data_IF_463522332169
#
_entry.id   IF_463522332169
#
_cell.length_a   1.000
_cell.length_b   1.000
_cell.length_c   1.000
_cell.angle_alpha   90.00
_cell.angle_beta   90.00
_cell.angle_gamma   90.00
#
_symmetry.space_group_name_H-M   'P 1'
#
loop_
_entity.id
_entity.type
_entity.pdbx_description
1 polymer ?
#
# COMPACT_ATOMS: atom_id res chain seq x y z
N UNK A 1 -24.69 -41.03 -8.08
CA UNK A 1 -23.60 -40.14 -8.96
C UNK A 1 -23.72 -38.42 -7.97
N UNK A 2 -22.34 -38.35 -7.23
CA UNK A 2 -22.63 -37.09 -6.98
C UNK A 2 -21.57 -36.12 -8.00
N UNK A 3 -22.37 -35.02 -8.67
CA UNK A 3 -21.50 -34.14 -9.61
C UNK A 3 -20.77 -33.88 -8.84
N UNK A 4 -19.33 -34.01 -8.59
CA UNK A 4 -18.63 -33.54 -8.03
C UNK A 4 -17.84 -31.99 -9.35
N UNK A 5 -18.35 -31.10 -9.46
CA UNK A 5 -18.28 -29.90 -9.39
C UNK A 5 -17.16 -29.61 -9.81
N UNK A 6 -15.83 -30.14 -9.96
CA UNK A 6 -14.34 -29.57 -10.07
C UNK A 6 -14.19 -28.09 -10.79
N UNK A 7 -14.57 -26.99 -9.74
CA UNK A 7 -14.64 -25.70 -10.37
C UNK A 7 -13.03 -25.36 -10.78
N UNK A 8 -12.96 -25.67 -12.11
CA UNK A 8 -11.65 -25.64 -12.41
C UNK A 8 -11.13 -24.15 -12.24
N UNK A 9 -9.65 -23.99 -12.15
CA UNK A 9 -9.19 -22.62 -11.44
C UNK A 9 -8.89 -22.00 -13.01
N UNK A 10 -10.01 -20.51 -13.56
CA UNK A 10 -9.50 -20.18 -14.26
C UNK A 10 -7.71 -19.89 -14.56
N UNK A 11 -7.49 -19.81 -15.94
CA UNK A 11 -6.15 -18.94 -15.67
C UNK A 11 -6.30 -18.05 -16.22
N UNK A 12 -4.68 -17.20 -16.23
CA UNK A 12 -4.19 -15.94 -15.77
C UNK A 12 -4.73 -15.75 -17.48
N UNK A 13 -5.03 -16.25 -18.52
CA UNK A 13 -5.22 -15.45 -19.85
C UNK A 13 -6.98 -15.31 -19.74
N UNK A 14 -7.51 -16.22 -19.32
CA UNK A 14 -9.41 -16.18 -18.83
C UNK A 14 -9.51 -15.06 -18.07
N UNK A 15 -8.78 -14.63 -17.96
CA UNK A 15 -9.07 -13.50 -16.31
C UNK A 15 -8.89 -12.28 -16.72
N UNK A 16 -7.70 -11.90 -17.39
CA UNK A 16 -7.56 -10.92 -18.46
C UNK A 16 -8.39 -10.79 -19.52
N UNK A 17 -9.03 -12.22 -19.98
CA UNK A 17 -10.05 -11.45 -20.96
C UNK A 17 -11.22 -11.30 -20.41
N UNK A 18 -11.28 -11.52 -19.08
CA UNK A 18 -12.26 -11.29 -18.35
C UNK A 18 -12.54 -9.84 -17.96
N UNK A 19 -11.77 -9.21 -17.41
CA UNK A 19 -11.43 -7.81 -17.00
C UNK A 19 -11.17 -7.00 -18.25
N UNK A 20 -10.67 -7.37 -19.14
CA UNK A 20 -10.62 -6.62 -20.62
C UNK A 20 -12.05 -6.37 -21.15
N UNK A 21 -12.36 -7.20 -20.62
CA UNK A 21 -14.18 -7.17 -21.61
C UNK A 21 -15.07 -6.25 -20.55
N UNK A 22 -14.72 -5.76 -19.52
CA UNK A 22 -15.48 -5.10 -18.53
C UNK A 22 -14.43 -3.71 -18.02
N UNK A 23 -13.89 -3.60 -19.21
CA UNK A 23 -13.02 -2.42 -19.31
C UNK A 23 -13.57 -0.84 -19.23
N UNK A 24 -13.51 -0.13 -18.59
CA UNK A 24 -14.60 0.97 -18.19
C UNK A 24 -13.20 2.47 -18.74
N UNK A 25 -13.19 3.27 -19.97
CA UNK A 25 -12.73 4.56 -20.40
C UNK A 25 -12.61 5.55 -19.28
N UNK A 26 -13.77 5.89 -18.66
CA UNK A 26 -13.83 6.87 -17.49
C UNK A 26 -12.64 6.53 -16.42
N UNK A 27 -12.45 4.64 -15.87
CA UNK A 27 -11.91 4.26 -14.82
C UNK A 27 -10.58 4.24 -15.34
N UNK A 28 -10.31 4.33 -16.61
CA UNK A 28 -9.03 4.00 -17.44
C UNK A 28 -8.25 5.67 -16.67
N UNK A 29 -9.10 6.96 -17.30
CA UNK A 29 -8.51 8.09 -17.02
C UNK A 29 -8.18 8.53 -15.83
N UNK A 30 -9.05 7.74 -15.04
CA UNK A 30 -9.06 7.86 -13.35
C UNK A 30 -7.64 7.32 -12.58
N UNK A 31 -6.97 6.41 -13.27
CA UNK A 31 -6.02 5.47 -13.13
C UNK A 31 -4.66 5.97 -13.69
N UNK A 32 -4.64 6.76 -14.98
CA UNK A 32 -3.66 7.37 -15.50
C UNK A 32 -3.37 9.17 -14.68
N UNK A 33 -4.41 9.80 -14.13
CA UNK A 33 -4.40 10.48 -13.44
C UNK A 33 -3.84 10.49 -11.88
N UNK A 34 -3.88 9.04 -11.63
CA UNK A 34 -3.23 8.74 -10.32
C UNK A 34 -1.58 8.02 -10.83
N UNK A 35 -1.58 8.07 -11.96
CA UNK A 35 -0.09 7.44 -12.17
C UNK A 35 -0.13 5.87 -12.73
N UNK A 36 -1.11 5.22 -12.74
CA UNK A 36 -1.06 3.85 -13.82
C UNK A 36 -0.65 3.87 -14.96
N UNK A 37 0.45 3.33 -15.17
CA UNK A 37 0.90 3.24 -16.39
C UNK A 37 -0.50 3.09 -17.90
N UNK A 38 0.43 2.55 -18.88
CA UNK A 38 -0.51 2.29 -20.09
C UNK A 38 -1.23 1.18 -20.33
N UNK A 39 -0.73 -0.30 -19.39
CA UNK A 39 -1.16 -1.29 -19.44
C UNK A 39 -2.73 -1.05 -17.99
N UNK A 40 -3.48 -0.97 -18.60
CA UNK A 40 -4.59 0.02 -17.41
C UNK A 40 -5.95 -1.01 -18.47
N UNK A 41 -6.88 -2.01 -17.73
CA UNK A 41 -8.15 -2.03 -18.66
C UNK A 41 -9.34 -0.76 -18.34
N UNK A 42 -9.51 -0.41 -17.09
CA UNK A 42 -10.55 0.64 -16.29
C UNK A 42 -11.13 0.01 -15.78
N UNK A 43 -10.90 -1.10 -14.49
CA UNK A 43 -11.97 -1.96 -13.66
C UNK A 43 -12.40 -1.23 -12.05
N UNK A 44 -13.12 -1.20 -11.72
CA UNK A 44 -13.17 -0.83 -10.35
C UNK A 44 -12.98 -1.44 -9.31
N UNK A 45 -12.28 -0.78 -8.33
CA UNK A 45 -11.65 -1.87 -7.22
C UNK A 45 -13.16 -2.46 -6.49
N UNK A 46 -14.04 -1.90 -6.53
CA UNK A 46 -14.84 -2.78 -5.88
C UNK A 46 -15.55 -4.59 -6.92
N UNK A 47 -15.56 -4.61 -7.77
CA UNK A 47 -15.45 -5.32 -9.18
C UNK A 47 -14.42 -6.36 -8.79
N UNK A 48 -12.85 -5.99 -8.60
CA UNK A 48 -11.68 -6.56 -8.61
C UNK A 48 -12.17 -7.60 -7.60
N UNK A 49 -12.58 -6.96 -6.10
CA UNK A 49 -12.63 -7.22 -4.52
C UNK A 49 -13.57 -8.45 -4.55
N UNK A 50 -14.70 -8.15 -5.51
CA UNK A 50 -16.47 -9.45 -5.86
C UNK A 50 -15.29 -10.08 -6.62
N UNK A 51 -14.58 -10.22 -7.69
CA UNK A 51 -14.11 -11.40 -8.62
C UNK A 51 -12.86 -11.88 -7.01
N UNK A 52 -11.61 -11.66 -6.56
CA UNK A 52 -10.90 -12.06 -5.47
C UNK A 52 -11.49 -13.08 -4.73
N UNK A 53 -12.88 -12.28 -4.19
CA UNK A 53 -13.75 -13.48 -3.29
C UNK A 53 -13.97 -14.53 -3.80
N UNK A 54 -14.55 -14.48 -5.16
CA UNK A 54 -15.22 -15.79 -5.88
C UNK A 54 -13.29 -16.69 -6.09
N UNK A 55 -12.41 -16.20 -6.36
CA UNK A 55 -10.83 -16.96 -6.35
C UNK A 55 -10.42 -17.13 -5.11
N UNK A 56 -10.43 -16.85 -3.92
CA UNK A 56 -10.05 -17.07 -2.67
C UNK A 56 -8.54 -16.86 -2.80
N UNK A 57 -7.67 -18.00 -2.37
CA UNK A 57 -6.33 -17.61 -1.95
C UNK A 57 -5.69 -18.56 -2.68
N UNK A 58 -4.96 -18.29 -4.40
CA UNK A 58 -4.76 -18.49 -5.14
C UNK A 58 -3.23 -18.51 -5.75
N UNK A 59 -2.23 -18.95 -4.93
CA UNK A 59 -1.27 -18.14 -5.26
C UNK A 59 -0.12 -18.23 -6.18
N UNK A 60 -0.40 -19.43 -6.95
CA UNK A 60 0.19 -19.61 -8.52
C UNK A 60 -0.47 -18.68 -9.62
N UNK A 61 -1.22 -18.81 -9.72
CA UNK A 61 -2.83 -17.96 -11.05
C UNK A 61 -2.37 -16.43 -10.20
N UNK A 62 -2.20 -15.99 -8.55
CA UNK A 62 -1.20 -14.65 -8.42
C UNK A 62 -0.26 -13.98 -9.19
N UNK A 63 0.75 -15.07 -8.99
CA UNK A 63 1.60 -14.76 -9.66
C UNK A 63 2.01 -14.41 -11.12
N UNK A 64 1.31 -15.89 -11.67
CA UNK A 64 0.74 -15.75 -13.19
C UNK A 64 -0.10 -14.13 -13.65
N UNK A 65 -0.69 -13.58 -12.89
CA UNK A 65 -1.10 -12.85 -12.97
C UNK A 65 -0.80 -11.09 -13.15
N UNK A 66 0.35 -11.60 -11.43
CA UNK A 66 1.16 -10.51 -11.90
C UNK A 66 2.28 -10.16 -12.54
N UNK A 67 2.75 -11.00 -13.18
CA UNK A 67 3.85 -11.26 -14.29
C UNK A 67 2.86 -11.27 -15.63
N UNK A 68 1.48 -11.01 -15.84
CA UNK A 68 0.91 -9.68 -16.91
C UNK A 68 1.42 -8.42 -17.06
N UNK A 69 1.74 -7.99 -16.07
CA UNK A 69 1.96 -6.26 -16.03
C UNK A 69 0.94 -5.38 -16.33
N UNK A 70 -0.83 -6.22 -16.66
CA UNK A 70 -1.57 -5.66 -16.53
C UNK A 70 -1.89 -5.00 -14.77
N UNK A 71 -2.27 -3.19 -14.50
CA UNK A 71 -2.65 -2.75 -13.43
C UNK A 71 -3.56 -3.66 -12.32
N UNK A 72 -4.80 -3.91 -12.83
CA UNK A 72 -5.86 -4.65 -12.15
C UNK A 72 -5.26 -6.05 -11.90
N UNK A 73 -5.09 -6.60 -13.05
CA UNK A 73 -4.14 -7.75 -12.80
C UNK A 73 -3.29 -8.35 -12.12
N UNK A 74 -2.39 -7.34 -11.77
CA UNK A 74 -1.46 -7.38 -10.59
C UNK A 74 -2.30 -6.89 -9.34
N UNK A 75 -3.53 -5.33 -9.19
CA UNK A 75 -4.25 -5.67 -8.02
C UNK A 75 -4.69 -7.03 -7.44
N UNK A 76 -5.57 -7.54 -8.29
CA UNK A 76 -6.34 -9.00 -8.43
C UNK A 76 -5.11 -9.73 -7.87
N UNK A 77 -3.82 -10.58 -8.58
CA UNK A 77 -2.86 -10.96 -7.92
C UNK A 77 -2.37 -10.73 -6.40
N UNK A 78 -2.22 -9.28 -5.97
CA UNK A 78 -2.09 -8.43 -4.30
C UNK A 78 -3.52 -9.23 -3.87
N UNK A 79 -4.50 -9.18 -4.21
CA UNK A 79 -6.07 -9.94 -3.22
C UNK A 79 -5.64 -11.29 -2.78
N UNK A 80 -5.61 -12.26 -3.64
CA UNK A 80 -5.85 -13.22 -4.08
C UNK A 80 -3.99 -14.53 -3.93
N UNK A 81 -3.02 -13.38 -3.68
CA UNK A 81 -1.55 -14.52 -3.20
C UNK A 81 -1.44 -14.70 -1.68
N UNK A 82 -1.04 -15.77 -1.66
CA UNK A 82 -0.96 -16.05 0.26
C UNK A 82 0.48 -15.64 0.40
N UNK A 83 0.98 -14.78 1.28
CA UNK A 83 2.01 -13.94 1.44
C UNK A 83 2.63 -15.37 2.53
N UNK A 84 2.36 -16.19 2.76
CA UNK A 84 2.68 -17.15 3.67
C UNK A 84 3.60 -18.38 2.92
N UNK A 85 3.26 -18.32 1.28
CA UNK A 85 4.11 -19.24 0.45
C UNK A 85 5.49 -18.21 -0.23
N UNK A 86 5.57 -16.85 -0.05
CA UNK A 86 6.83 -15.96 -0.74
C UNK A 86 7.22 -16.44 -0.31
N UNK A 87 8.34 -16.14 -0.92
CA UNK A 87 10.09 -16.59 -0.83
C UNK A 87 10.31 -15.13 -0.55
N UNK A 88 11.85 -14.70 -0.07
CA UNK A 88 12.42 -13.22 0.14
C UNK A 88 12.90 -12.78 -1.44
N UNK A 89 13.21 -13.94 -2.62
CA UNK A 89 13.63 -13.46 -3.60
C UNK A 89 12.50 -12.94 -4.65
N UNK A 90 11.13 -13.40 -4.18
CA UNK A 90 9.79 -13.39 -4.75
C UNK A 90 9.05 -11.52 -4.33
N UNK A 91 9.18 -11.61 -2.68
CA UNK A 91 8.66 -10.41 -2.40
C UNK A 91 9.33 -9.13 -3.29
N UNK A 92 10.98 -9.66 -2.76
CA UNK A 92 11.99 -8.89 -3.68
C UNK A 92 11.70 -8.23 -5.23
N UNK A 93 11.46 -9.01 -5.60
CA UNK A 93 11.09 -9.27 -7.31
C UNK A 93 9.55 -8.58 -7.71
N UNK A 94 8.81 -8.84 -7.03
CA UNK A 94 7.53 -8.59 -6.81
C UNK A 94 7.29 -6.24 -6.45
N UNK A 95 8.10 -5.97 -5.59
CA UNK A 95 8.21 -4.77 -5.35
C UNK A 95 9.44 -3.86 -6.41
N UNK A 96 10.35 -4.61 -7.04
CA UNK A 96 11.24 -4.07 -7.80
C UNK A 96 10.66 -3.84 -9.08
N UNK A 97 9.27 -5.24 -9.44
CA UNK A 97 8.71 -5.14 -10.64
C UNK A 97 7.28 -3.72 -10.27
N UNK A 98 7.08 -2.80 -9.16
CA UNK A 98 6.32 -2.02 -9.43
C UNK A 98 6.92 -0.86 -9.70
N UNK A 99 6.16 -0.09 -10.51
CA UNK A 99 6.73 1.03 -11.37
C UNK A 99 5.96 2.50 -10.67
N UNK A 100 5.19 2.05 -9.89
CA UNK A 100 4.27 3.12 -9.75
C UNK A 100 3.79 3.28 -7.74
N UNK A 101 3.74 4.47 -7.10
CA UNK A 101 2.95 4.21 -5.38
C UNK A 101 1.12 3.17 -5.56
N UNK A 102 0.44 3.26 -6.44
CA UNK A 102 -0.71 2.43 -6.32
C UNK A 102 -0.53 1.28 -6.14
N UNK A 103 0.46 0.55 -6.83
CA UNK A 103 0.26 -1.08 -7.28
C UNK A 103 1.39 -1.49 -5.91
N UNK A 104 2.26 -0.37 -5.95
CA UNK A 104 3.13 -1.08 -5.00
C UNK A 104 2.45 -0.84 -3.40
N UNK A 105 1.73 0.28 -3.27
CA UNK A 105 0.65 0.29 -1.68
C UNK A 105 0.07 -1.05 -1.90
N UNK A 106 -0.47 -1.37 -2.81
CA UNK A 106 -1.28 -2.74 -2.84
C UNK A 106 -0.94 -3.75 -2.69
N UNK A 107 0.56 -4.14 -3.17
CA UNK A 107 1.31 -5.21 -2.82
C UNK A 107 1.90 -5.12 -1.37
N UNK A 108 1.88 -4.05 -0.79
CA UNK A 108 2.22 -3.75 0.90
C UNK A 108 1.42 -3.71 1.55
N UNK A 109 -0.01 -3.78 1.36
CA UNK A 109 -0.68 -3.83 2.36
C UNK A 109 -1.88 -5.10 2.98
N UNK A 110 -1.58 -5.69 1.13
CA UNK A 110 -2.40 -6.49 0.75
C UNK A 110 -1.50 -7.96 0.97
N UNK A 111 -0.27 -7.80 0.75
CA UNK A 111 0.81 -9.16 1.41
C UNK A 111 1.70 -8.97 1.64
N UNK A 112 2.63 -8.08 1.86
CA UNK A 112 4.02 -7.90 2.23
C UNK A 112 4.02 -7.28 4.05
N UNK A 113 3.03 -7.04 4.34
CA UNK A 113 3.05 -6.75 5.73
C UNK A 113 2.38 -8.10 6.83
N UNK A 114 1.63 -8.72 5.97
CA UNK A 114 1.38 -9.91 6.38
C UNK A 114 2.55 -11.45 6.13
N UNK A 115 3.36 -10.95 5.83
CA UNK A 115 4.57 -12.08 5.38
C UNK A 115 5.10 -11.69 6.42
N UNK A 116 5.85 -13.36 7.00
CA UNK A 116 6.75 -13.40 8.01
C UNK A 116 8.12 -12.83 7.85
N UNK A 117 8.39 -12.11 6.09
CA UNK A 117 9.16 -11.59 5.86
C UNK A 117 9.16 -9.81 6.29
N UNK A 118 8.11 -9.11 6.70
CA UNK A 118 7.62 -7.62 6.83
C UNK A 118 9.14 -7.49 7.37
N UNK A 119 9.53 -7.34 8.40
CA UNK A 119 10.32 -6.84 9.21
C UNK A 119 11.72 -6.58 8.40
N UNK A 120 12.12 -8.08 8.00
CA UNK A 120 13.40 -7.82 7.20
C UNK A 120 13.12 -6.95 6.16
N UNK A 121 12.25 -7.48 4.72
CA UNK A 121 12.13 -6.54 4.09
C UNK A 121 12.05 -4.83 4.77
N UNK A 122 11.11 -4.55 5.44
CA UNK A 122 11.12 -3.21 5.66
C UNK A 122 12.61 -2.61 6.18
N UNK A 123 13.47 -3.49 7.05
CA UNK A 123 14.93 -3.08 7.31
C UNK A 123 15.92 -3.00 6.27
N UNK A 124 15.49 -3.84 5.20
CA UNK A 124 16.14 -3.75 3.52
C UNK A 124 15.49 -2.45 3.07
N UNK A 125 14.48 -1.54 3.47
CA UNK A 125 14.35 -0.66 2.16
C UNK A 125 14.12 0.63 2.86
N UNK A 126 13.53 0.56 4.95
CA UNK A 126 13.36 1.90 4.56
C UNK A 126 14.32 3.08 4.38
N UNK A 127 15.86 2.85 4.56
CA UNK A 127 16.99 3.84 4.59
C UNK A 127 17.37 3.97 2.37
N UNK A 128 16.41 2.81 2.06
CA UNK A 128 17.13 3.49 0.54
C UNK A 128 16.77 4.72 0.26
N UNK A 129 17.68 5.25 -1.03
CA UNK A 129 17.48 6.69 -1.31
C UNK A 129 16.47 6.36 -2.51
N UNK A 130 15.73 4.94 -3.25
CA UNK A 130 14.81 4.60 -4.27
C UNK A 130 13.45 5.60 -3.68
N UNK A 131 12.85 5.73 -4.23
CA UNK A 131 11.65 6.39 -3.85
C UNK A 131 10.63 5.74 -4.26
N UNK A 132 10.15 4.16 -4.89
CA UNK A 132 9.47 3.40 -4.33
C UNK A 132 10.15 2.20 -3.75
N UNK A 133 11.40 1.94 -3.42
CA UNK A 133 11.53 1.02 -2.12
C UNK A 133 11.92 1.26 -1.51
N UNK A 134 12.52 3.04 -1.36
CA UNK A 134 12.09 3.23 0.10
C UNK A 134 10.58 3.57 0.52
N UNK A 135 9.63 3.92 -0.17
CA UNK A 135 8.19 4.07 0.34
C UNK A 135 7.72 2.68 0.76
N UNK A 136 7.87 1.61 0.16
CA UNK A 136 8.12 0.30 0.53
C UNK A 136 8.31 -0.16 1.65
N UNK A 137 9.33 0.26 2.52
CA UNK A 137 10.23 0.17 3.69
C UNK A 137 9.00 1.39 4.44
N UNK A 138 8.83 2.29 4.62
CA UNK A 138 7.93 3.04 5.08
C UNK A 138 6.77 3.07 5.21
N UNK A 139 5.93 2.22 4.21
CA UNK A 139 4.64 1.43 4.16
C UNK A 139 5.07 0.59 5.18
N UNK A 140 5.87 -0.28 5.21
CA UNK A 140 6.53 -1.63 6.18
C UNK A 140 6.55 -1.20 7.71
N UNK A 141 7.14 -0.47 7.53
CA UNK A 141 7.41 0.73 9.16
C UNK A 141 6.08 1.12 10.02
N UNK A 142 5.08 1.87 8.93
CA UNK A 142 3.87 2.11 9.23
C UNK A 142 3.35 1.06 9.51
N UNK A 143 3.39 -0.05 9.16
CA UNK A 143 1.82 -1.19 9.31
C UNK A 143 2.52 -1.91 10.98
N UNK A 144 3.98 -1.44 10.91
CA UNK A 144 4.72 -2.30 12.54
C UNK A 144 4.24 -1.30 13.67
N UNK A 145 4.32 0.11 13.14
CA UNK A 145 3.63 0.97 14.19
C UNK A 145 2.06 1.13 14.47
N UNK A 146 1.78 0.63 13.76
CA UNK A 146 0.22 0.48 13.89
C UNK A 146 0.12 -0.58 14.93
N UNK A 147 0.45 -2.11 14.58
CA UNK A 147 0.58 -2.97 15.45
C UNK A 147 1.36 -3.22 16.76
N UNK A 148 2.40 -2.08 16.83
CA UNK A 148 3.20 -2.10 17.97
C UNK A 148 2.89 -1.78 19.21
N UNK A 149 1.72 -2.43 19.98
CA UNK A 149 0.73 -2.40 20.84
C UNK A 149 1.63 -2.42 22.14
N UNK A 150 3.18 -3.18 22.62
CA UNK A 150 4.23 -3.19 23.63
C UNK A 150 4.91 -2.43 23.52
N UNK A 151 5.34 -1.23 22.54
CA UNK A 151 5.88 -0.18 23.05
C UNK A 151 7.70 -0.87 22.22
N UNK A 152 7.50 -1.94 21.52
CA UNK A 152 9.33 -2.23 21.23
C UNK A 152 9.99 -1.54 20.23
N UNK A 153 8.74 -0.47 19.35
CA UNK A 153 9.62 0.24 18.42
C UNK A 153 10.59 1.74 19.37
N UNK A 154 11.29 2.10 19.09
CA UNK A 154 11.65 3.35 19.23
C UNK A 154 10.98 4.91 18.09
N UNK A 155 9.91 4.80 18.99
CA UNK A 155 8.67 6.18 18.21
C UNK A 155 9.22 7.64 17.79
N UNK A 156 10.31 8.05 18.85
CA UNK A 156 11.13 9.73 19.44
C UNK A 156 12.12 9.36 18.27
N UNK A 157 12.61 7.88 18.11
CA UNK A 157 14.13 7.81 17.03
C UNK A 157 13.77 8.03 15.71
N UNK A 158 12.50 7.42 15.56
CA UNK A 158 11.06 7.21 14.68
C UNK A 158 11.40 8.62 13.77
N UNK A 159 10.75 9.18 14.70
CA UNK A 159 9.75 10.67 14.49
C UNK A 159 11.52 11.82 14.36
N UNK A 160 12.13 11.79 15.02
CA UNK A 160 13.48 12.34 15.07
C UNK A 160 14.25 12.08 13.40
N UNK A 161 14.36 10.67 13.12
CA UNK A 161 14.48 10.38 11.33
C UNK A 161 13.60 11.21 10.59
N UNK A 162 12.45 11.50 10.80
CA UNK A 162 11.47 12.09 9.66
C UNK A 162 11.65 13.10 9.41
N UNK A 163 11.62 13.89 10.71
CA UNK A 163 12.37 15.43 10.93
C UNK A 163 13.20 16.03 9.90
N UNK A 164 14.16 15.11 10.04
CA UNK A 164 15.80 15.09 9.34
C UNK A 164 15.42 14.94 8.02
N UNK A 165 15.25 13.77 7.42
CA UNK A 165 14.78 13.49 6.33
C UNK A 165 14.01 13.91 5.27
N UNK A 166 13.24 13.52 5.81
CA UNK A 166 11.63 14.40 5.18
C UNK A 166 11.77 15.49 3.79
N UNK A 167 12.40 16.62 4.76
CA UNK A 167 12.41 17.56 3.54
C UNK A 167 13.60 17.20 2.34
N UNK A 168 14.33 16.45 2.41
CA UNK A 168 14.60 16.65 1.24
C UNK A 168 14.86 14.92 0.45
N UNK A 169 13.78 14.33 1.21
CA UNK A 169 12.99 13.20 0.23
C UNK A 169 12.50 13.00 -1.03
N UNK A 170 12.64 12.53 -1.47
CA UNK A 170 11.58 12.12 -3.19
C UNK A 170 10.01 12.31 -2.37
N UNK A 171 9.04 12.56 -3.45
CA UNK A 171 7.67 12.80 -3.14
C UNK A 171 7.23 10.85 -2.77
N UNK A 172 7.52 10.17 -3.72
CA UNK A 172 6.66 9.16 -3.22
C UNK A 172 7.12 8.33 -1.89
N UNK A 173 8.35 8.61 -1.27
CA UNK A 173 8.95 8.07 -0.25
C UNK A 173 8.72 9.18 1.10
N UNK A 174 8.69 10.45 0.72
CA UNK A 174 8.22 11.78 1.91
C UNK A 174 6.90 11.38 2.23
N UNK A 175 6.05 10.85 1.02
CA UNK A 175 4.30 10.87 1.71
C UNK A 175 4.28 9.50 2.68
N UNK A 176 4.77 8.65 2.37
CA UNK A 176 5.10 7.37 3.40
C UNK A 176 5.97 7.60 4.56
N UNK A 177 6.36 8.25 4.65
CA UNK A 177 7.54 9.13 5.92
C UNK A 177 6.51 9.67 6.57
N UNK A 178 5.59 10.96 5.75
CA UNK A 178 4.30 11.52 6.60
C UNK A 178 3.39 10.62 7.11
N UNK A 179 3.04 9.56 6.12
CA UNK A 179 2.13 9.09 6.57
C UNK A 179 2.46 7.83 8.22
N UNK A 180 3.61 7.50 7.93
CA UNK A 180 4.62 6.91 9.29
C UNK A 180 4.16 7.82 10.93
N UNK A 181 4.71 9.28 10.46
CA UNK A 181 4.69 10.38 11.54
C UNK A 181 3.05 10.55 12.08
N UNK A 182 2.20 10.43 11.25
CA UNK A 182 0.40 10.36 11.45
C UNK A 182 0.01 9.64 12.03
N UNK A 183 0.76 8.04 11.65
CA UNK A 183 0.03 6.52 12.08
C UNK A 183 0.66 6.72 13.84
N UNK A 184 2.21 7.31 14.06
CA UNK A 184 2.70 7.54 15.09
C UNK A 184 1.72 8.13 16.46
N UNK A 185 1.04 9.52 15.74
CA UNK A 185 0.51 10.33 17.06
C UNK A 185 -0.90 9.84 16.45
N UNK A 186 -1.64 8.96 15.64
CA UNK A 186 -3.50 8.34 15.58
C UNK A 186 -2.93 6.73 16.72
N UNK A 187 -1.85 6.30 16.42
CA UNK A 187 -1.87 5.16 17.33
C UNK A 187 -1.37 4.67 18.71
N UNK A 188 -0.41 6.08 18.85
CA UNK A 188 0.49 6.06 20.15
C UNK A 188 0.65 7.37 20.83
N UNK A 189 -1.02 7.39 21.68
CA UNK A 189 -1.50 8.75 22.86
C UNK A 189 -0.73 9.31 23.09
N UNK A 190 0.79 8.51 23.50
CA UNK A 190 1.06 9.17 24.81
C UNK A 190 2.42 10.04 23.52
N UNK A 191 2.60 9.93 21.92
CA UNK A 191 3.13 10.45 21.18
C UNK A 191 2.41 11.22 20.47
N UNK A 192 1.36 11.22 20.78
CA UNK A 192 -0.02 12.11 19.72
C UNK A 192 0.68 13.86 19.89
N UNK A 193 0.83 14.67 20.48
CA UNK A 193 1.18 16.09 20.94
C UNK A 193 3.02 16.14 20.18
N UNK A 194 3.61 15.09 20.27
CA UNK A 194 5.45 15.25 19.76
C UNK A 194 4.96 15.24 17.77
N UNK A 195 4.41 14.22 17.94
CA UNK A 195 3.71 14.22 16.34
C UNK A 195 3.02 15.13 15.70
N UNK A 196 2.70 15.86 16.03
CA UNK A 196 2.07 17.03 16.12
C UNK A 196 2.95 18.31 16.12
N UNK A 197 3.87 18.34 17.47
CA UNK A 197 4.80 19.39 17.22
C UNK A 197 5.92 18.91 15.57
N UNK A 198 6.34 17.59 15.46
CA UNK A 198 6.98 17.19 14.77
C UNK A 198 6.18 17.56 13.17
N UNK A 199 5.15 17.60 12.91
CA UNK A 199 4.51 18.12 11.81
C UNK A 199 4.36 19.36 11.67
N UNK A 200 4.40 20.29 12.33
CA UNK A 200 4.32 22.37 12.70
C UNK A 200 6.17 22.33 12.46
N UNK A 201 6.88 21.82 13.10
CA UNK A 201 8.24 21.91 12.46
C UNK A 201 8.33 21.62 10.80
N UNK A 202 7.81 20.65 10.43
CA UNK A 202 7.97 20.34 8.71
C UNK A 202 6.98 21.02 7.71
N UNK A 203 5.92 21.75 8.57
CA UNK A 203 5.12 22.59 7.70
C UNK A 203 4.82 21.88 6.77
N UNK A 204 3.63 22.51 5.55
CA UNK A 204 3.23 21.79 4.91
C UNK A 204 4.09 21.46 3.48
N UNK A 205 4.40 20.91 2.84
CA UNK A 205 5.36 20.35 2.47
C UNK A 205 4.49 20.03 0.68
N UNK A 206 3.12 19.33 1.01
CA UNK A 206 2.33 19.00 -0.10
C UNK A 206 1.19 20.20 -0.43
N UNK A 207 2.05 20.67 -1.94
CA UNK A 207 1.20 21.94 -2.59
C UNK A 207 -0.33 21.36 -3.12
N UNK A 208 -0.10 19.94 -3.29
CA UNK A 208 -1.48 19.57 -3.90
C UNK A 208 -2.94 19.92 -3.31
N UNK A 209 -3.74 20.50 -3.89
CA UNK A 209 -5.10 20.94 -3.02
C UNK A 209 -5.81 19.65 -2.69
N UNK A 210 -6.09 20.17 -1.47
CA UNK A 210 -6.95 18.89 -0.94
C UNK A 210 -8.26 19.40 -1.75
N UNK A 211 -8.87 18.59 -2.32
CA UNK A 211 -10.34 17.76 -2.48
C UNK A 211 -11.29 18.11 -1.28
N UNK A 212 -12.70 18.30 -1.87
CA UNK A 212 -13.60 18.76 -1.24
C UNK A 212 -14.01 17.84 -0.18
N UNK A 213 -14.03 17.45 1.22
CA UNK A 213 -14.33 16.48 1.92
C UNK A 213 -13.05 15.69 2.37
N UNK A 214 -12.09 15.73 1.56
CA UNK A 214 -10.51 15.09 2.24
C UNK A 214 -10.31 15.80 3.78
N UNK A 215 -9.01 15.46 4.10
CA UNK A 215 -8.23 16.05 5.44
C UNK A 215 -7.40 16.19 4.59
N UNK A 216 -6.61 17.82 4.64
CA UNK A 216 -5.27 17.61 4.53
C UNK A 216 -4.30 16.41 4.49
N UNK A 217 -3.37 16.32 3.98
CA UNK A 217 -1.77 15.74 4.44
C UNK A 217 -0.73 16.28 5.25
N UNK A 218 -1.54 17.23 6.24
CA UNK A 218 -0.35 17.70 7.20
C UNK A 218 -0.92 17.07 8.26
N UNK A 219 -0.04 17.07 9.31
CA UNK A 219 -0.09 16.34 10.44
C UNK A 219 -0.64 16.55 11.05
N UNK A 220 -0.59 17.89 11.71
CA UNK A 220 -1.35 18.85 12.89
C UNK A 220 -2.84 18.66 12.42
N UNK A 221 -3.31 18.34 11.17
CA UNK A 221 -4.79 18.26 10.77
C UNK A 221 -5.42 17.17 10.63
N UNK A 222 -4.46 16.36 10.08
CA UNK A 222 -4.71 14.76 9.86
C UNK A 222 -4.72 14.02 11.19
N UNK A 223 -3.86 14.38 12.18
CA UNK A 223 -3.87 13.15 13.36
C UNK A 223 -5.11 13.63 14.18
N UNK A 224 -5.63 14.43 14.53
CA UNK A 224 -7.01 14.76 15.08
C UNK A 224 -8.28 14.06 14.89
N UNK A 225 -8.54 14.29 13.38
CA UNK A 225 -9.35 14.34 12.12
C UNK A 225 -9.33 12.54 12.01
N UNK A 226 -8.26 11.62 11.90
CA UNK A 226 -7.92 10.18 12.23
C UNK A 226 -8.08 9.71 13.06
N UNK A 227 -7.60 10.48 14.57
CA UNK A 227 -8.52 9.83 15.75
C UNK A 227 -9.98 9.97 15.99
N UNK A 228 -10.76 11.10 15.74
CA UNK A 228 -11.92 11.16 15.67
C UNK A 228 -12.78 10.21 14.81
N UNK A 229 -12.15 9.62 13.49
CA UNK A 229 -12.37 8.97 12.52
C UNK A 229 -12.60 7.54 13.00
N UNK A 230 -11.00 7.27 13.57
CA UNK A 230 -11.25 5.71 14.73
C UNK A 230 -12.25 5.55 15.85
N UNK A 231 -12.12 6.66 16.70
CA UNK A 231 -13.38 6.53 18.03
C UNK A 231 -14.76 5.92 17.29
N UNK A 232 -15.00 6.47 16.27
CA UNK A 232 -16.55 6.30 16.01
C UNK A 232 -16.67 4.64 15.34
N UNK A 233 -15.95 4.21 15.11
CA UNK A 233 -16.36 3.05 14.50
C UNK A 233 -16.31 1.96 15.50
#
# INVERSE_FOLDING_TARGET
MQKNATTDIPSASEILAELEAKGSAAVRKIYAKQGAGDKVFGIKMGDLRVLAKGLKKQHALGLALWDSGWFEARVLATLILDPKQLSEEECIRLAESCDSPPILDKLTDNVLEDSKLAEALCARWLDLVDPLLGRAGWNLMTSAVQKDKQGALDLDALMAKIETELPATPRPKKESMNMCLVMIGVYHSSHTDKAIAAGERLGRWDDRPVPKGCTSSYPPEWIPAAIALRNRR
#
